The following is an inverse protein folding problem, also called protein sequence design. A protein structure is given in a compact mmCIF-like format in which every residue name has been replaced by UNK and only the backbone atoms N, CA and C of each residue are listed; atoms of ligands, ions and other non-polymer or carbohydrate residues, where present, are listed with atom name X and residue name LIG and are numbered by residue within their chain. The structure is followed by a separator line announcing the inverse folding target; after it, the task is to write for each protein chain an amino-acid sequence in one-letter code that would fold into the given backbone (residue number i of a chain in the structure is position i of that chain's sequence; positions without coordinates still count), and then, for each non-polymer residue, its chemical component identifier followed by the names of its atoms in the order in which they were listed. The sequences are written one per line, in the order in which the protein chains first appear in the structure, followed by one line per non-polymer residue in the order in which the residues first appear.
data_IF_985320806865
#
_entry.id   IF_985320806865
#
_cell.length_a   1.000
_cell.length_b   1.000
_cell.length_c   1.000
_cell.angle_alpha   90.00
_cell.angle_beta   90.00
_cell.angle_gamma   90.00
#
_symmetry.space_group_name_H-M   'P 1'
#
loop_
_entity.id
_entity.type
_entity.pdbx_description
1 polymer ?
#
# COMPACT_ATOMS: atom_id res chain seq x y z
N UNK A 1 -1.53 13.79 13.41
CA UNK A 1 -1.25 15.10 12.55
C UNK A 1 -1.80 14.63 11.70
N UNK A 2 -2.45 15.90 11.04
CA UNK A 2 -2.98 15.11 9.69
C UNK A 2 -3.15 16.95 8.66
N UNK A 3 -2.73 16.61 7.67
CA UNK A 3 -2.21 17.80 6.28
C UNK A 3 -2.53 16.93 5.06
N UNK A 4 -3.15 18.42 4.69
CA UNK A 4 -3.17 18.57 3.28
C UNK A 4 -1.91 19.40 2.39
N UNK A 5 -1.87 18.44 1.30
CA UNK A 5 -0.05 19.19 0.73
C UNK A 5 -0.90 18.86 -1.00
N UNK A 6 -0.88 20.74 -1.35
CA UNK A 6 -1.56 20.61 -2.88
C UNK A 6 -0.32 20.42 -3.78
N UNK A 7 -1.27 19.40 -5.02
CA UNK A 7 0.15 20.18 -5.89
C UNK A 7 -0.29 18.12 -7.28
N UNK A 8 0.71 17.75 -7.23
CA UNK A 8 0.58 16.31 -8.50
C UNK A 8 0.91 15.66 -7.74
N UNK A 9 0.51 14.70 -7.33
CA UNK A 9 1.19 13.31 -6.72
C UNK A 9 1.44 12.88 -7.85
N UNK A 10 2.94 12.48 -7.71
CA UNK A 10 3.70 11.57 -8.88
C UNK A 10 4.45 10.13 -8.31
N UNK A 11 4.55 9.31 -9.02
CA UNK A 11 5.01 8.24 -8.92
C UNK A 11 7.10 8.15 -9.22
N UNK A 12 6.97 6.76 -7.89
CA UNK A 12 8.87 7.00 -8.16
C UNK A 12 9.42 6.70 -9.59
N UNK A 13 10.58 7.28 -9.90
CA UNK A 13 11.39 7.23 -10.90
C UNK A 13 10.76 7.90 -12.25
N UNK A 14 9.66 8.58 -11.58
CA UNK A 14 9.37 9.45 -13.39
C UNK A 14 9.73 10.83 -12.93
N UNK A 15 9.97 11.69 -13.94
CA UNK A 15 10.08 13.08 -14.46
C UNK A 15 8.85 13.86 -13.00
N UNK A 16 7.69 13.43 -12.73
CA UNK A 16 6.99 14.26 -11.68
C UNK A 16 7.76 14.11 -10.24
N UNK A 17 8.48 13.17 -10.18
CA UNK A 17 8.88 12.49 -8.38
C UNK A 17 9.66 13.67 -7.58
N UNK A 18 11.01 14.58 -8.70
CA UNK A 18 11.33 15.39 -8.32
C UNK A 18 10.63 16.54 -7.94
N UNK A 19 9.60 17.08 -8.53
CA UNK A 19 9.01 18.32 -7.98
C UNK A 19 7.76 17.97 -6.87
N UNK A 20 7.35 16.73 -7.29
CA UNK A 20 6.97 16.61 -6.14
C UNK A 20 7.37 16.26 -5.23
N UNK A 21 8.43 15.58 -4.54
CA UNK A 21 9.21 15.81 -3.46
C UNK A 21 9.56 16.85 -2.81
N UNK A 22 9.70 17.70 -3.67
CA UNK A 22 10.03 19.54 -3.13
C UNK A 22 8.78 20.10 -2.53
N UNK A 23 7.52 19.72 -2.67
CA UNK A 23 6.50 19.99 -2.53
C UNK A 23 6.11 18.96 -1.10
N UNK A 24 6.51 17.98 -0.88
CA UNK A 24 6.18 17.25 0.19
C UNK A 24 6.97 17.80 1.20
N UNK A 25 8.72 17.77 1.32
CA UNK A 25 9.06 18.60 1.76
C UNK A 25 8.90 19.80 2.49
N UNK A 26 8.44 21.20 1.40
CA UNK A 26 8.07 22.14 1.95
C UNK A 26 6.70 22.15 2.95
N UNK A 27 6.16 21.58 2.48
CA UNK A 27 4.79 21.13 3.48
C UNK A 27 4.74 20.31 5.09
N UNK A 28 5.58 19.14 4.93
CA UNK A 28 5.42 18.39 6.03
C UNK A 28 6.71 18.62 6.99
N UNK A 29 6.15 18.83 8.19
CA UNK A 29 7.10 19.17 9.21
C UNK A 29 8.23 17.98 9.52
N UNK A 30 9.40 18.26 10.68
CA UNK A 30 9.71 17.34 11.25
C UNK A 30 8.70 16.95 12.64
N UNK A 31 9.65 15.41 12.54
CA UNK A 31 8.66 14.91 13.94
C UNK A 31 9.07 15.92 15.21
N UNK A 32 7.88 16.25 16.19
CA UNK A 32 8.15 17.02 17.16
C UNK A 32 7.93 15.85 18.91
N UNK A 33 7.12 14.62 18.18
CA UNK A 33 7.23 13.69 19.19
C UNK A 33 7.81 11.90 18.93
N UNK A 34 7.87 11.36 20.07
CA UNK A 34 8.11 9.90 19.34
C UNK A 34 6.47 9.18 19.86
N UNK A 35 6.57 7.69 18.99
CA UNK A 35 5.55 6.78 19.57
C UNK A 35 4.58 6.95 18.04
N UNK A 36 4.79 7.80 17.04
CA UNK A 36 3.92 7.60 15.93
C UNK A 36 4.25 5.72 15.01
N UNK A 37 2.96 5.18 14.83
CA UNK A 37 2.78 3.88 14.73
C UNK A 37 2.44 3.70 13.14
N UNK A 38 1.98 4.67 12.30
CA UNK A 38 1.64 4.52 11.35
C UNK A 38 0.87 5.77 10.19
N UNK A 39 0.55 5.85 8.94
CA UNK A 39 0.01 6.53 8.28
C UNK A 39 -1.24 6.60 7.45
N UNK A 40 -1.68 7.54 6.79
CA UNK A 40 -2.62 7.32 6.10
C UNK A 40 -2.16 8.06 4.69
N UNK A 41 -2.83 7.91 3.57
CA UNK A 41 -2.24 8.24 2.72
C UNK A 41 -3.41 8.35 1.45
N UNK A 42 -4.19 9.54 1.42
CA UNK A 42 -5.31 9.82 0.34
C UNK A 42 -4.70 10.52 -1.05
N UNK A 43 -4.50 10.22 -1.67
CA UNK A 43 -4.28 10.46 -3.00
C UNK A 43 -5.31 10.94 -3.71
N UNK A 44 -5.36 12.35 -3.88
CA UNK A 44 -6.29 13.01 -4.65
C UNK A 44 -5.72 12.79 -6.16
N UNK A 45 -5.97 12.87 -7.58
CA UNK A 45 -5.50 12.87 -8.46
C UNK A 45 -6.23 13.14 -9.80
N UNK A 46 -5.67 14.27 -10.68
CA UNK A 46 -6.62 14.35 -11.94
C UNK A 46 -6.55 13.37 -12.90
N UNK A 47 -5.95 12.27 -12.58
CA UNK A 47 -6.49 10.90 -13.59
C UNK A 47 -5.67 10.02 -12.87
N UNK A 48 -6.57 8.51 -12.76
CA UNK A 48 -5.60 7.44 -12.20
C UNK A 48 -4.92 6.52 -13.44
N UNK A 49 -5.21 7.28 -14.81
CA UNK A 49 -3.98 6.41 -15.76
C UNK A 49 -3.04 7.81 -16.53
N UNK A 50 -2.83 8.39 -16.13
CA UNK A 50 -1.87 9.66 -17.22
C UNK A 50 -0.91 9.00 -18.21
N UNK A 51 -1.31 10.00 -19.30
CA UNK A 51 -0.71 9.05 -20.68
C UNK A 51 -1.16 7.77 -21.00
N UNK A 52 -2.20 7.35 -20.69
CA UNK A 52 -2.35 5.44 -20.57
C UNK A 52 -2.01 4.96 -19.94
N UNK A 53 -1.40 4.95 -18.32
CA UNK A 53 -0.48 4.72 -17.98
C UNK A 53 -1.18 4.48 -16.60
N UNK A 54 -1.37 3.61 -15.74
CA UNK A 54 -2.59 3.35 -15.19
C UNK A 54 -1.65 3.29 -13.84
N UNK A 55 -2.00 3.70 -12.75
CA UNK A 55 -0.89 4.34 -11.51
C UNK A 55 -1.38 3.16 -10.59
N UNK A 56 -0.18 2.61 -9.89
CA UNK A 56 0.13 1.63 -8.86
C UNK A 56 0.23 2.38 -7.46
N UNK A 57 -0.89 2.04 -6.02
CA UNK A 57 -0.88 2.54 -5.09
C UNK A 57 0.56 2.64 -4.18
N UNK A 58 1.15 1.95 -4.50
CA UNK A 58 2.91 1.09 -3.72
C UNK A 58 3.70 2.33 -4.64
N UNK A 59 3.35 2.54 -5.74
CA UNK A 59 4.70 3.19 -6.59
C UNK A 59 4.04 4.45 -6.13
N UNK A 60 3.14 5.22 -6.10
CA UNK A 60 2.69 6.68 -5.38
C UNK A 60 3.16 6.60 -3.88
N UNK A 61 3.07 5.66 -2.76
CA UNK A 61 3.36 5.74 -1.82
C UNK A 61 5.12 5.36 -1.06
N UNK A 62 6.02 5.23 -2.22
CA UNK A 62 7.10 5.72 -2.38
C UNK A 62 8.03 7.01 -2.17
N UNK A 63 7.91 8.02 -3.16
CA UNK A 63 8.28 9.04 -2.90
C UNK A 63 7.67 9.57 -1.34
N UNK A 64 6.94 9.30 -0.99
CA UNK A 64 6.53 10.18 0.39
C UNK A 64 6.89 9.22 1.68
N UNK A 65 6.91 7.95 0.91
CA UNK A 65 8.04 7.27 2.05
C UNK A 65 9.76 7.71 2.32
N UNK A 66 10.06 7.88 1.01
CA UNK A 66 10.99 8.73 1.00
C UNK A 66 11.53 9.41 1.94
N UNK A 67 10.13 10.47 1.48
CA UNK A 67 10.88 12.26 2.03
C UNK A 67 10.95 11.60 3.63
N UNK A 68 9.41 11.24 3.94
CA UNK A 68 9.10 11.52 5.55
C UNK A 68 9.53 10.55 6.18
N UNK A 69 10.48 9.43 5.99
CA UNK A 69 11.43 8.69 6.46
C UNK A 69 12.93 8.64 6.54
N UNK A 70 13.10 8.96 5.67
CA UNK A 70 14.57 8.69 5.42
C UNK A 70 15.48 10.32 5.19
N UNK A 71 14.31 11.41 5.00
CA UNK A 71 14.77 12.36 5.02
C UNK A 71 14.19 13.65 6.09
N UNK A 72 13.19 13.37 6.17
CA UNK A 72 12.57 14.05 7.91
C UNK A 72 12.57 13.66 8.96
N UNK A 73 13.45 12.34 9.30
CA UNK A 73 13.26 11.45 10.32
C UNK A 73 12.35 10.51 11.23
N UNK A 74 11.03 11.00 10.55
CA UNK A 74 9.59 9.89 11.28
C UNK A 74 9.89 8.87 11.01
N UNK A 75 9.11 8.32 12.00
CA UNK A 75 9.36 7.06 12.68
C UNK A 75 10.75 6.27 13.30
N UNK A 76 11.35 7.43 13.58
CA UNK A 76 12.88 7.44 14.18
C UNK A 76 13.80 7.54 12.98
N UNK A 77 13.59 7.58 11.59
CA UNK A 77 14.52 8.13 10.35
C UNK A 77 14.47 6.25 9.87
N UNK A 78 13.80 5.32 9.88
CA UNK A 78 13.98 4.06 9.90
C UNK A 78 12.58 3.45 9.52
N UNK A 79 12.51 2.80 8.16
CA UNK A 79 11.32 2.63 7.76
C UNK A 79 10.81 0.94 8.30
N UNK A 80 11.33 -0.04 8.78
CA UNK A 80 11.26 -0.61 9.40
C UNK A 80 10.58 -0.74 11.03
N UNK A 81 10.09 0.45 11.32
CA UNK A 81 9.72 1.22 12.37
C UNK A 81 7.92 1.19 12.34
N UNK A 82 7.91 1.32 11.13
CA UNK A 82 6.02 1.78 10.66
C UNK A 82 5.68 0.12 11.08
N UNK A 83 4.78 0.41 11.47
CA UNK A 83 3.55 -1.11 12.01
C UNK A 83 2.78 -0.82 11.43
N UNK A 84 2.22 0.57 10.94
CA UNK A 84 0.92 0.20 9.42
C UNK A 84 1.32 1.28 8.81
N UNK A 85 0.54 1.70 7.44
CA UNK A 85 0.26 2.29 6.34
C UNK A 85 -1.07 1.83 5.89
N UNK A 86 -1.85 3.10 5.14
CA UNK A 86 -2.66 3.08 4.26
C UNK A 86 -2.65 4.13 3.36
N UNK A 87 -3.05 3.26 2.15
CA UNK A 87 -2.81 3.99 0.80
C UNK A 87 -4.09 4.19 -0.30
N UNK A 88 -5.05 5.44 -0.49
CA UNK A 88 -6.12 5.33 -1.26
C UNK A 88 -5.60 6.16 -2.63
N UNK A 89 -6.21 5.75 -3.46
CA UNK A 89 -5.98 6.76 -4.62
C UNK A 89 -7.34 7.11 -5.80
N UNK A 90 -7.72 7.93 -5.79
CA UNK A 90 -9.32 8.50 -6.32
C UNK A 90 -8.86 9.73 -7.01
N UNK A 91 -9.84 9.64 -8.18
CA UNK A 91 -9.62 10.53 -9.48
C UNK A 91 -11.00 11.64 -8.51
N UNK A 92 -10.07 12.45 -8.34
CA UNK A 92 -10.42 14.26 -7.24
C UNK A 92 -9.68 15.06 -7.44
N UNK A 93 -10.78 16.27 -7.49
CA UNK A 93 -9.78 17.60 -7.45
C UNK A 93 -10.20 18.47 -6.31
N UNK A 94 -9.87 19.33 -5.78
CA UNK A 94 -8.31 19.56 -6.29
C UNK A 94 -7.47 18.55 -6.27
N UNK A 95 -6.32 18.54 -6.80
CA UNK A 95 -5.19 17.16 -7.04
C UNK A 95 -4.19 17.91 -5.30
N UNK A 96 -3.71 16.60 -4.59
CA UNK A 96 -2.89 17.05 -3.75
C UNK A 96 -2.84 15.31 -2.57
N UNK A 97 -2.25 15.38 -1.73
CA UNK A 97 -2.30 14.25 -0.59
C UNK A 97 -2.91 14.77 0.46
N UNK A 98 -3.98 14.11 1.35
CA UNK A 98 -4.15 13.79 2.37
C UNK A 98 -3.25 13.14 3.32
N UNK A 99 -2.39 13.78 4.08
CA UNK A 99 -1.79 12.90 4.84
C UNK A 99 -2.16 13.37 6.65
N UNK A 100 -1.99 11.50 6.82
CA UNK A 100 -2.24 11.06 8.43
C UNK A 100 -1.37 10.51 8.47
N UNK A 101 -0.77 10.76 9.97
CA UNK A 101 0.28 10.04 10.82
C UNK A 101 0.33 10.26 12.30
N UNK A 102 -0.45 8.71 12.20
CA UNK A 102 -1.06 8.54 14.11
C UNK A 102 -0.45 7.94 14.73
N UNK A 103 -0.59 8.13 16.32
CA UNK A 103 -0.17 6.91 17.11
C UNK A 103 -0.77 5.73 17.43
N UNK A 104 -1.85 5.62 16.95
CA UNK A 104 -2.85 4.33 17.10
C UNK A 104 -2.88 3.22 16.24
N UNK A 105 -3.67 2.18 16.42
CA UNK A 105 -3.20 1.22 15.70
C UNK A 105 -4.52 1.31 14.27
N UNK A 106 -4.24 0.63 13.11
CA UNK A 106 -4.93 1.05 11.77
C UNK A 106 -6.35 1.04 12.07
N UNK A 107 -7.34 1.73 11.31
CA UNK A 107 -8.71 2.11 11.03
C UNK A 107 -9.03 0.53 10.75
N UNK A 108 -10.09 -0.03 11.03
CA UNK A 108 -10.79 -0.91 10.14
C UNK A 108 -11.42 -0.36 8.93
N UNK A 109 -11.44 -1.49 7.85
CA UNK A 109 -11.70 -1.47 6.83
C UNK A 109 -13.20 -2.13 6.29
N UNK A 110 -14.23 -1.71 7.62
CA UNK A 110 -15.23 -2.46 7.47
C UNK A 110 -16.34 -1.70 6.48
N UNK A 111 -16.05 -0.75 6.24
CA UNK A 111 -17.26 0.16 5.38
C UNK A 111 -17.47 -0.39 4.10
N UNK A 112 -16.59 -1.44 3.63
CA UNK A 112 -16.94 -2.08 2.48
C UNK A 112 -17.67 -3.49 2.55
N UNK A 113 -17.94 -3.58 3.41
CA UNK A 113 -19.39 -4.88 3.95
C UNK A 113 -18.18 -6.00 3.89
N UNK A 114 -18.97 -7.29 3.58
CA UNK A 114 -18.25 -8.66 3.73
C UNK A 114 -17.07 -9.14 2.54
N UNK A 115 -16.11 -9.18 2.62
CA UNK A 115 -15.01 -9.36 1.81
C UNK A 115 -15.44 -10.59 1.09
N UNK A 116 -14.93 -10.18 -0.59
CA UNK A 116 -14.73 -10.97 -1.54
C UNK A 116 -13.81 -12.90 -1.58
N UNK A 117 -12.72 -12.32 -0.19
CA UNK A 117 -11.71 -12.77 -0.43
C UNK A 117 -10.97 -12.50 1.22
N UNK A 118 -11.04 -13.73 2.16
CA UNK A 118 -10.55 -13.03 3.47
C UNK A 118 -10.19 -14.67 4.20
N UNK A 119 -8.58 -14.65 3.59
CA UNK A 119 -8.22 -16.23 3.90
C UNK A 119 -6.58 -15.69 4.53
N UNK A 120 -5.78 -16.76 5.30
CA UNK A 120 -4.51 -16.54 6.02
C UNK A 120 -3.43 -17.50 5.12
N UNK A 121 -3.01 -16.82 3.96
CA UNK A 121 -1.77 -17.92 3.99
C UNK A 121 -0.49 -17.88 5.10
N UNK A 122 -0.51 -19.44 5.10
CA UNK A 122 0.77 -20.30 6.18
C UNK A 122 1.97 -20.64 5.06
N UNK A 123 3.06 -20.08 5.00
CA UNK A 123 4.06 -20.99 4.21
C UNK A 123 5.48 -19.71 3.97
N UNK A 124 6.43 -20.00 3.16
CA UNK A 124 7.42 -18.77 3.19
C UNK A 124 6.46 -17.75 2.23
N UNK A 125 6.68 -16.46 2.56
CA UNK A 125 6.22 -15.28 2.17
C UNK A 125 7.11 -15.37 0.50
N UNK A 126 6.10 -14.93 -0.31
CA UNK A 126 7.54 -14.63 -1.69
C UNK A 126 8.40 -13.52 -1.49
N UNK A 127 9.56 -13.75 -2.18
CA UNK A 127 10.90 -12.82 -1.95
C UNK A 127 11.15 -12.24 -3.62
N UNK A 128 10.09 -12.59 -4.39
CA UNK A 128 9.95 -11.97 -6.00
C UNK A 128 8.44 -12.17 -6.29
N UNK A 129 8.09 -11.54 -7.35
CA UNK A 129 7.25 -11.54 -8.02
C UNK A 129 6.55 -12.71 -9.24
N UNK A 130 7.87 -13.41 -9.11
CA UNK A 130 7.70 -14.74 -9.61
C UNK A 130 7.36 -15.78 -8.57
N UNK A 131 7.62 -15.75 -7.39
CA UNK A 131 7.50 -17.07 -6.34
C UNK A 131 6.05 -17.65 -6.57
N UNK A 132 6.18 -18.79 -6.90
CA UNK A 132 5.13 -19.76 -7.47
C UNK A 132 3.67 -20.18 -6.02
N UNK A 133 4.22 -20.21 -4.69
CA UNK A 133 3.66 -20.12 -3.65
C UNK A 133 2.31 -19.59 -3.48
N UNK A 134 2.52 -18.25 -3.51
CA UNK A 134 1.07 -17.19 -3.24
C UNK A 134 0.19 -17.81 -4.82
N UNK A 135 0.90 -17.35 -5.97
CA UNK A 135 -0.28 -17.94 -6.95
C UNK A 135 -0.92 -19.31 -7.00
N UNK A 136 -0.01 -20.37 -6.83
CA UNK A 136 -0.65 -21.84 -6.86
C UNK A 136 -1.88 -21.93 -5.67
N UNK A 137 -1.20 -21.15 -4.44
CA UNK A 137 -2.13 -21.27 -3.32
C UNK A 137 -4.15 -20.38 -3.65
N UNK A 138 -3.76 -19.53 -4.54
CA UNK A 138 -4.39 -18.39 -5.18
C UNK A 138 -5.45 -19.36 -5.96
N UNK A 139 -5.18 -20.13 -7.00
CA UNK A 139 -5.36 -20.87 -7.76
C UNK A 139 -6.50 -22.10 -7.30
N UNK A 140 -6.14 -22.59 -6.08
CA UNK A 140 -6.63 -23.94 -5.64
C UNK A 140 -8.01 -23.37 -4.70
N UNK A 141 -8.84 -21.92 -4.61
CA UNK A 141 -9.73 -21.41 -4.11
C UNK A 141 -10.64 -21.48 -5.20
N UNK A 142 -10.31 -21.34 -6.30
CA UNK A 142 -11.23 -20.90 -6.92
C UNK A 142 -12.58 -20.05 -7.17
N UNK A 143 -11.47 -18.61 -6.98
CA UNK A 143 -12.01 -17.31 -6.70
C UNK A 143 -12.91 -16.64 -7.98
N UNK A 144 -14.23 -16.32 -7.71
CA UNK A 144 -14.98 -15.64 -9.04
C UNK A 144 -14.11 -14.57 -9.03
N UNK A 145 -13.72 -13.99 -10.36
CA UNK A 145 -13.06 -12.86 -10.96
C UNK A 145 -14.02 -12.18 -12.07
N UNK A 146 -13.75 -10.60 -11.89
CA UNK A 146 -14.42 -9.77 -12.75
C UNK A 146 -13.47 -8.64 -12.94
N UNK A 147 -13.57 -8.97 -14.76
CA UNK A 147 -11.94 -7.90 -15.22
C UNK A 147 -12.62 -6.29 -15.00
N UNK A 148 -13.74 -6.17 -14.85
CA UNK A 148 -14.11 -4.61 -14.20
C UNK A 148 -13.57 -3.97 -12.32
N UNK A 149 -13.60 -5.14 -12.28
CA UNK A 149 -13.73 -4.80 -10.43
C UNK A 149 -12.48 -3.84 -10.06
N UNK A 150 -12.73 -2.58 -9.12
CA UNK A 150 -11.82 -2.13 -8.01
C UNK A 150 -11.19 -3.05 -7.15
N UNK A 151 -10.60 -2.82 -6.60
CA UNK A 151 -10.42 -3.39 -5.04
C UNK A 151 -9.54 -2.36 -3.41
N UNK A 152 -10.31 -3.08 -2.74
CA UNK A 152 -9.83 -2.54 -1.69
C UNK A 152 -9.04 -4.23 -0.91
N UNK A 153 -7.76 -3.59 -0.49
CA UNK A 153 -7.06 -4.51 -0.20
C UNK A 153 -6.14 -4.39 1.20
N UNK A 154 -6.74 -5.35 2.11
CA UNK A 154 -5.78 -5.22 3.67
C UNK A 154 -4.70 -6.53 3.31
N UNK A 155 -3.64 -6.23 3.85
CA UNK A 155 -2.69 -7.41 4.36
C UNK A 155 -2.14 -7.39 5.44
N UNK A 156 -2.51 -8.08 6.35
CA UNK A 156 -1.66 -8.09 8.19
C UNK A 156 -0.58 -9.41 7.91
N UNK A 157 0.41 -9.21 8.41
CA UNK A 157 1.54 -9.97 8.67
C UNK A 157 1.50 -10.11 10.25
N UNK A 158 1.98 -11.86 10.36
CA UNK A 158 1.92 -11.91 11.78
C UNK A 158 3.44 -11.44 12.63
N UNK A 159 4.22 -10.99 11.72
CA UNK A 159 6.14 -11.03 11.95
C UNK A 159 6.05 -9.39 12.52
N UNK A 160 6.46 -9.28 13.46
CA UNK A 160 7.07 -7.53 13.92
C UNK A 160 8.12 -7.51 12.92
N UNK A 161 8.94 -8.28 12.38
CA UNK A 161 10.40 -7.97 11.81
C UNK A 161 10.41 -7.21 10.15
N UNK A 162 8.87 -7.70 9.79
CA UNK A 162 8.50 -7.63 7.88
C UNK A 162 8.87 -5.60 8.03
N UNK A 163 9.30 -5.20 7.19
CA UNK A 163 9.69 -4.11 6.84
C UNK A 163 8.67 -3.55 6.04
N UNK A 164 7.79 -2.94 6.52
CA UNK A 164 6.77 -2.47 5.64
C UNK A 164 6.66 -1.04 4.82
N UNK A 165 7.66 0.10 5.04
CA UNK A 165 8.28 1.18 4.52
C UNK A 165 9.17 -0.03 2.80
N UNK A 166 9.02 -0.63 2.79
CA UNK A 166 9.74 -1.73 1.29
C UNK A 166 8.86 -1.57 0.48
N UNK A 167 7.95 -0.43 0.14
CA UNK A 167 7.45 -0.36 -0.73
C UNK A 167 7.58 -0.55 -2.58
N UNK A 168 9.07 -0.50 -2.77
CA UNK A 168 9.06 -0.78 -4.35
C UNK A 168 10.27 -2.00 -4.53
N UNK A 169 10.69 -2.49 -3.62
CA UNK A 169 11.53 -3.82 -3.03
C UNK A 169 11.13 -4.88 -2.64
N UNK A 170 10.32 -4.19 -1.55
CA UNK A 170 10.21 -5.48 -0.15
C UNK A 170 9.46 -6.46 -0.57
N UNK A 171 8.72 -6.99 0.75
CA UNK A 171 8.08 -7.97 0.99
C UNK A 171 6.44 -7.72 -0.19
N UNK A 172 6.01 -6.59 0.94
CA UNK A 172 4.13 -6.21 0.11
C UNK A 172 4.35 -5.97 -1.60
N UNK A 173 5.66 -5.64 -2.00
CA UNK A 173 5.34 -5.29 -3.69
C UNK A 173 5.74 -6.82 -4.00
N UNK A 174 6.67 -7.82 -3.29
CA UNK A 174 6.61 -9.22 -4.29
C UNK A 174 5.08 -9.97 -3.35
N UNK A 175 4.96 -9.81 -2.90
CA UNK A 175 3.22 -10.34 -2.29
C UNK A 175 2.24 -9.84 -3.23
N UNK A 176 2.11 -8.25 -3.52
CA UNK A 176 1.29 -8.20 -4.69
C UNK A 176 1.15 -8.08 -6.23
N UNK A 177 2.52 -8.17 -6.41
CA UNK A 177 3.05 -9.57 -7.66
C UNK A 177 2.62 -10.57 -7.48
N UNK A 178 2.57 -11.55 -6.77
CA UNK A 178 2.01 -12.84 -6.84
C UNK A 178 0.15 -13.03 -7.07
N UNK A 179 -0.82 -11.31 -6.50
CA UNK A 179 -2.08 -11.69 -6.89
C UNK A 179 -2.37 -11.28 -7.85
N UNK A 180 -1.48 -11.09 -9.18
CA UNK A 180 -2.29 -12.06 -10.49
C UNK A 180 -3.08 -12.53 -10.87
N UNK A 181 -3.52 -13.90 -10.33
CA UNK A 181 -4.73 -14.84 -9.88
C UNK A 181 -5.75 -14.05 -9.69
N UNK A 182 -5.86 -12.98 -8.87
CA UNK A 182 -7.23 -12.26 -8.25
C UNK A 182 -7.22 -10.87 -8.78
N UNK A 183 -6.25 -10.33 -9.03
CA UNK A 183 -6.45 -8.70 -9.33
C UNK A 183 -6.45 -8.88 -11.22
N UNK A 184 -6.02 -9.90 -12.02
CA UNK A 184 -5.89 -10.19 -13.27
C UNK A 184 -4.03 -9.96 -13.73
N UNK A 185 -3.95 -10.02 -14.68
CA UNK A 185 -2.71 -9.38 -15.08
C UNK A 185 -1.98 -11.09 -15.57
N UNK A 186 -0.39 -11.32 -15.77
CA UNK A 186 0.02 -12.12 -15.83
C UNK A 186 1.39 -12.38 -14.92
N UNK A 187 2.26 -13.00 -14.71
CA UNK A 187 3.32 -13.71 -13.78
C UNK A 187 4.11 -12.61 -14.04
N UNK A 188 4.33 -11.64 -12.93
CA UNK A 188 5.53 -10.69 -12.95
C UNK A 188 4.77 -9.03 -13.59
N UNK A 189 3.71 -9.50 -14.42
CA UNK A 189 2.64 -8.30 -14.14
C UNK A 189 1.31 -7.96 -14.08
N UNK A 190 1.29 -8.44 -13.18
CA UNK A 190 -0.17 -8.22 -12.20
C UNK A 190 -1.38 -6.73 -12.99
N UNK A 191 -2.43 -6.84 -13.10
CA UNK A 191 -3.03 -5.84 -12.78
C UNK A 191 -3.26 -4.79 -11.49
N UNK A 192 -2.63 -4.87 -10.54
CA UNK A 192 -2.24 -3.88 -9.56
C UNK A 192 -2.50 -2.79 -9.01
N UNK A 193 -2.13 -2.13 -10.87
CA UNK A 193 -2.96 -0.85 -10.66
C UNK A 193 -5.21 -0.64 -10.42
N UNK A 194 -5.53 -1.91 -10.36
CA UNK A 194 -6.75 -2.22 -9.94
C UNK A 194 -7.04 -2.24 -8.07
N UNK A 195 -6.03 -2.13 -7.71
CA UNK A 195 -6.33 -1.93 -6.33
C UNK A 195 -6.10 0.06 -5.83
N UNK A 196 -7.39 0.21 -5.80
CA UNK A 196 -7.27 1.54 -5.20
C UNK A 196 -7.45 1.89 -3.75
N UNK A 197 -7.26 0.81 -2.75
CA UNK A 197 -7.23 1.44 -1.32
C UNK A 197 -6.08 -0.46 -0.89
N UNK A 198 -5.38 0.16 -0.21
CA UNK A 198 -3.99 -1.08 0.14
C UNK A 198 -3.88 -0.57 1.44
N UNK A 199 -4.36 -1.65 2.56
CA UNK A 199 -4.08 -1.19 3.68
C UNK A 199 -3.13 -2.04 4.47
N UNK A 200 -2.32 -1.98 4.41
CA UNK A 200 -0.96 -3.03 5.40
C UNK A 200 -0.30 -2.56 6.74
N UNK A 201 -0.29 -3.71 7.67
CA UNK A 201 -0.23 -4.00 9.39
C UNK A 201 1.08 -4.99 9.58
N UNK A 202 1.51 -5.12 10.73
CA UNK A 202 2.40 -5.91 11.15
C UNK A 202 1.92 -6.27 12.62
N UNK A 203 2.41 -7.54 12.89
CA UNK A 203 2.37 -8.28 14.51
C UNK A 203 0.96 -8.36 14.72
N UNK A 204 0.21 -9.01 14.02
CA UNK A 204 -1.18 -9.08 14.57
C UNK A 204 -0.80 -10.12 15.11
N UNK A 205 -1.64 -10.25 16.37
CA UNK A 205 -1.61 -10.99 17.97
C UNK A 205 -1.89 -12.52 17.58
N UNK A 206 -3.08 -12.55 16.76
CA UNK A 206 -3.33 -13.73 16.04
C UNK A 206 -2.97 -14.52 14.89
N UNK A 207 -1.99 -14.11 14.34
CA UNK A 207 -1.40 -14.67 12.89
C UNK A 207 0.00 -14.94 13.59
N UNK A 208 0.58 -16.17 13.14
CA UNK A 208 1.69 -16.98 12.90
C UNK A 208 2.83 -15.64 12.45
N UNK A 209 4.13 -15.89 12.94
CA UNK A 209 4.97 -14.86 12.45
C UNK A 209 5.47 -15.22 10.94
N UNK A 210 5.18 -16.20 10.46
CA UNK A 210 5.46 -16.12 8.78
C UNK A 210 4.06 -16.23 8.34
N UNK A 211 2.95 -15.58 8.55
CA UNK A 211 1.73 -15.91 8.21
C UNK A 211 1.59 -14.17 7.91
N UNK A 212 0.90 -14.62 6.78
CA UNK A 212 -0.08 -13.26 6.15
C UNK A 212 -1.70 -12.97 6.02
N UNK A 213 -2.57 -12.68 6.65
CA UNK A 213 -3.84 -12.27 6.37
C UNK A 213 -4.19 -11.86 5.16
N UNK A 214 -4.70 -11.87 4.05
CA UNK A 214 -5.12 -11.31 2.67
C UNK A 214 -6.63 -11.09 2.78
N UNK A 215 -7.29 -9.93 3.08
CA UNK A 215 -8.89 -9.66 2.76
C UNK A 215 -8.82 -8.72 1.74
N UNK A 216 -9.64 -8.94 0.77
CA UNK A 216 -10.12 -8.43 -0.77
C UNK A 216 -11.21 -7.80 -0.72
N UNK A 217 -11.67 -6.92 -0.71
CA UNK A 217 -13.17 -6.50 -1.09
C UNK A 217 -13.41 -5.58 -2.26
N UNK A 218 -13.94 -6.28 -2.97
CA UNK A 218 -14.67 -5.59 -4.71
C UNK A 218 -15.44 -4.61 -4.42
N UNK A 219 -14.45 -2.96 -4.32
CA UNK A 219 -15.46 -1.62 -4.98
C UNK A 219 -15.61 -1.50 -5.76
N UNK A 220 -16.85 -0.34 -5.86
CA UNK A 220 -17.46 0.20 -7.20
C UNK A 220 -17.11 1.01 -7.11
#
# INVERSE_FOLDING_TARGET
MELWIPGIPATFATKGEIPWKCILEASIPKPTDEGFQGLKLDFMLPTLAPNNHPLDIDNLCEPVFSLLVNRLGWFGGKRPNIKWWYGRKVCKKPSGLNLSIEQSEPGNLKEFGKPIFDEAYQGELPRSATAPEIPHWLDSLNLPFNKGTRFAVRLQFGGLKINLGGIATGRIKSLIDCFYPILGGTKGRPEDWRIDILQVEKGVINLKENAVRITIWGIR
#
